data_IF_615591560040
#
_entry.id   IF_615591560040
#
_cell.length_a   1.000
_cell.length_b   1.000
_cell.length_c   1.000
_cell.angle_alpha   90.00
_cell.angle_beta   90.00
_cell.angle_gamma   90.00
#
_symmetry.space_group_name_H-M   'P 1'
#
loop_
_entity.id
_entity.type
_entity.pdbx_description
1 polymer ?
#
# COMPACT_ATOMS: atom_id res chain seq x y z
N UNK A 1 -29.12 8.03 4.09
CA UNK A 1 -27.96 8.92 3.70
C UNK A 1 -27.10 7.62 2.80
N UNK A 2 -26.73 8.07 1.45
CA UNK A 2 -26.33 7.22 0.65
C UNK A 2 -25.31 7.03 -0.04
N UNK A 3 -24.09 6.55 0.63
CA UNK A 3 -22.52 6.77 0.05
C UNK A 3 -22.76 6.27 -1.14
N UNK A 4 -22.60 7.51 -2.34
CA UNK A 4 -22.58 7.14 -3.69
C UNK A 4 -20.84 6.84 -3.91
N UNK A 5 -20.89 5.72 -4.17
CA UNK A 5 -19.13 5.55 -4.49
C UNK A 5 -19.02 6.32 -5.75
N UNK A 6 -18.47 7.54 -5.56
CA UNK A 6 -17.92 8.44 -6.86
C UNK A 6 -16.78 7.98 -7.53
N UNK A 7 -17.35 8.11 -8.77
CA UNK A 7 -15.89 6.80 -9.86
C UNK A 7 -15.42 8.56 -10.15
N UNK A 8 -14.23 8.34 -9.74
CA UNK A 8 -13.65 9.86 -10.08
C UNK A 8 -13.70 9.74 -12.02
N UNK A 9 -14.36 11.14 -12.56
CA UNK A 9 -14.51 11.45 -13.88
C UNK A 9 -12.94 11.29 -14.93
N UNK A 10 -12.39 10.16 -15.10
CA UNK A 10 -11.40 9.96 -16.05
C UNK A 10 -10.21 8.87 -15.60
N UNK A 11 -10.27 8.30 -14.35
CA UNK A 11 -9.05 6.71 -14.48
C UNK A 11 -9.70 6.13 -13.53
N UNK A 12 -8.99 4.96 -13.18
CA UNK A 12 -9.15 4.04 -12.65
C UNK A 12 -9.54 4.47 -11.02
N UNK A 13 -10.48 3.84 -10.16
CA UNK A 13 -10.37 4.45 -8.75
C UNK A 13 -9.12 4.37 -8.39
N UNK A 14 -8.64 5.52 -7.38
CA UNK A 14 -7.63 5.52 -6.56
C UNK A 14 -7.17 4.28 -5.69
N UNK A 15 -8.49 3.98 -5.43
CA UNK A 15 -8.35 3.24 -4.25
C UNK A 15 -8.17 1.51 -4.82
N UNK A 16 -8.81 1.59 -5.47
CA UNK A 16 -8.15 0.45 -6.87
C UNK A 16 -6.60 0.58 -7.27
N UNK A 17 -6.25 1.71 -7.57
CA UNK A 17 -4.74 1.29 -7.84
C UNK A 17 -4.02 1.05 -6.99
N UNK A 18 -3.96 1.35 -5.82
CA UNK A 18 -3.26 1.19 -4.64
C UNK A 18 -3.56 -0.34 -4.47
N UNK A 19 -4.64 -0.93 -4.16
CA UNK A 19 -4.29 -2.22 -4.32
C UNK A 19 -4.58 -3.21 -4.80
N UNK A 20 -3.77 -2.72 -6.34
CA UNK A 20 -3.26 -3.33 -7.26
C UNK A 20 -2.00 -3.07 -7.68
N UNK A 21 -1.57 -2.24 -6.89
CA UNK A 21 -0.02 -1.70 -7.23
C UNK A 21 0.69 -2.89 -6.39
N UNK A 22 1.55 -4.05 -6.87
CA UNK A 22 2.74 -4.10 -6.07
C UNK A 22 4.01 -3.89 -6.65
N UNK A 23 4.88 -4.42 -5.63
CA UNK A 23 6.74 -3.99 -6.18
C UNK A 23 6.94 -4.48 -7.37
N UNK A 24 6.51 -6.08 -7.40
CA UNK A 24 6.92 -7.00 -9.17
C UNK A 24 8.50 -6.73 -8.86
N UNK A 25 9.39 -6.28 -9.84
CA UNK A 25 10.67 -6.16 -10.26
C UNK A 25 10.98 -5.24 -10.05
N UNK A 26 10.54 -4.18 -9.50
CA UNK A 26 10.83 -3.01 -9.20
C UNK A 26 11.49 -2.70 -7.71
N UNK A 27 12.50 -1.82 -7.35
CA UNK A 27 13.26 -1.54 -6.60
C UNK A 27 12.04 -0.97 -5.13
N UNK A 28 12.06 -1.43 -3.91
CA UNK A 28 11.79 -1.64 -2.92
C UNK A 28 11.37 0.17 -3.14
N UNK A 29 12.59 1.21 -3.19
CA UNK A 29 12.34 2.93 -3.14
C UNK A 29 11.28 3.26 -4.40
N UNK A 30 11.86 2.51 -5.39
CA UNK A 30 10.90 2.87 -6.38
C UNK A 30 8.85 2.67 -6.31
N UNK A 31 8.67 1.40 -5.83
CA UNK A 31 7.54 1.04 -5.35
C UNK A 31 7.32 1.97 -4.07
N UNK A 32 7.81 2.10 -3.28
CA UNK A 32 7.33 3.19 -1.89
C UNK A 32 7.02 4.46 -2.22
N UNK A 33 7.57 5.03 -3.66
CA UNK A 33 7.60 6.05 -4.33
C UNK A 33 6.07 6.36 -4.57
N UNK A 34 6.12 5.36 -5.67
CA UNK A 34 4.85 4.80 -6.65
C UNK A 34 3.63 5.23 -5.46
N UNK A 35 3.67 3.77 -4.58
CA UNK A 35 2.55 3.52 -3.60
C UNK A 35 2.01 4.99 -3.04
N UNK A 36 3.04 5.91 -2.07
CA UNK A 36 2.84 6.81 -1.28
C UNK A 36 1.94 8.21 -2.23
N UNK A 37 2.43 8.48 -3.83
CA UNK A 37 2.06 9.31 -4.58
C UNK A 37 0.58 8.94 -5.03
N UNK A 38 0.32 7.98 -5.07
CA UNK A 38 -1.20 7.04 -4.70
C UNK A 38 -1.82 7.59 -3.27
N UNK A 39 -1.22 7.00 -2.42
CA UNK A 39 -1.83 7.31 -1.01
C UNK A 39 -1.92 8.45 -0.49
N UNK A 40 -1.63 9.60 -1.22
CA UNK A 40 -1.40 11.01 -0.67
C UNK A 40 -3.23 11.74 -1.41
N UNK A 41 -3.97 10.71 -2.38
CA UNK A 41 -4.51 11.60 -3.00
C UNK A 41 -5.85 10.41 -2.87
N UNK A 42 -5.76 9.40 -2.02
CA UNK A 42 -7.00 8.01 -1.91
C UNK A 42 -7.93 9.22 -0.41
N UNK A 43 -7.06 9.08 0.21
CA UNK A 43 -7.66 9.77 1.72
C UNK A 43 -7.97 8.53 2.97
N UNK A 44 -7.33 7.54 2.06
CA UNK A 44 -7.54 6.26 3.48
C UNK A 44 -6.29 6.31 4.45
N UNK A 45 -6.59 6.10 5.70
CA UNK A 45 -6.41 6.54 6.96
C UNK A 45 -4.92 5.17 6.84
N UNK A 46 -3.88 5.79 8.06
CA UNK A 46 -2.44 4.88 8.08
C UNK A 46 -2.35 3.69 7.93
N UNK A 47 -3.38 3.15 9.00
CA UNK A 47 -3.43 1.74 9.33
C UNK A 47 -3.86 1.00 7.96
N UNK A 48 -4.48 1.40 7.35
CA UNK A 48 -5.41 0.94 5.22
C UNK A 48 -3.69 0.68 4.84
N UNK A 49 -2.81 1.82 4.65
CA UNK A 49 -1.92 2.13 4.17
C UNK A 49 -1.03 1.58 4.07
N UNK A 50 -0.74 1.33 5.59
CA UNK A 50 0.37 0.13 6.24
C UNK A 50 -0.05 -1.25 5.90
N UNK A 51 -1.23 -1.83 5.73
CA UNK A 51 -1.19 -3.21 5.33
C UNK A 51 -1.14 -3.55 3.80
N UNK A 52 -1.76 -2.59 3.34
CA UNK A 52 -1.68 -2.78 1.57
C UNK A 52 -0.63 -2.67 1.38
N UNK A 53 0.51 -1.27 1.75
CA UNK A 53 1.97 -1.33 1.53
C UNK A 53 2.55 -2.62 1.31
N UNK A 54 2.25 -3.34 2.82
CA UNK A 54 3.13 -4.65 3.27
C UNK A 54 2.74 -6.02 2.05
N UNK A 55 1.65 -6.15 1.82
CA UNK A 55 0.86 -7.13 1.25
C UNK A 55 1.83 -6.90 0.04
N UNK A 56 1.79 -5.46 -0.64
CA UNK A 56 2.26 -5.38 -2.34
C UNK A 56 4.06 -5.52 -2.29
N UNK A 57 4.55 -5.40 -1.11
CA UNK A 57 5.81 -6.38 -1.29
C UNK A 57 5.82 -7.11 -2.14
N UNK A 58 7.44 -7.55 -1.83
CA UNK A 58 8.45 -8.92 -2.73
C UNK A 58 7.88 -9.65 -1.40
N UNK A 59 7.90 -11.42 -1.61
CA UNK A 59 7.87 -12.30 -0.41
C UNK A 59 9.53 -11.78 0.36
N UNK A 60 10.12 -11.99 -0.22
CA UNK A 60 11.51 -11.87 0.92
C UNK A 60 11.97 -10.77 1.70
N UNK A 61 11.00 -9.48 1.25
CA UNK A 61 11.07 -8.13 2.35
C UNK A 61 9.87 -8.08 3.07
N UNK A 62 8.76 -8.95 2.73
CA UNK A 62 7.39 -9.27 3.54
C UNK A 62 8.03 -10.41 5.16
N UNK A 63 8.82 -11.12 4.59
CA UNK A 63 9.66 -12.24 5.51
C UNK A 63 10.62 -11.51 6.46
N UNK A 64 11.19 -10.62 5.98
CA UNK A 64 12.75 -9.52 6.33
C UNK A 64 11.34 -9.16 7.34
N UNK A 65 10.60 -7.83 7.14
CA UNK A 65 9.76 -7.38 8.00
C UNK A 65 9.00 -8.02 8.98
N UNK A 66 8.43 -9.47 8.99
CA UNK A 66 7.82 -9.75 10.11
C UNK A 66 9.03 -10.60 10.94
N UNK A 67 10.29 -10.68 10.28
CA UNK A 67 11.01 -11.31 11.30
C UNK A 67 11.70 -10.17 12.33
N UNK A 68 11.70 -8.65 11.85
CA UNK A 68 11.63 -7.43 12.41
C UNK A 68 11.06 -6.90 13.61
N UNK A 69 9.76 -6.74 13.36
CA UNK A 69 8.43 -6.88 14.08
C UNK A 69 8.57 -7.93 15.43
N UNK A 70 8.40 -9.12 15.04
CA UNK A 70 9.56 -10.18 16.30
C UNK A 70 9.64 -9.78 17.43
N UNK A 71 10.83 -9.54 16.16
CA UNK A 71 12.53 -8.93 17.32
C UNK A 71 12.01 -7.80 18.16
N UNK A 72 10.98 -6.88 17.87
CA UNK A 72 10.69 -5.52 18.52
C UNK A 72 9.98 -5.87 19.50
N UNK A 73 8.78 -6.69 19.07
CA UNK A 73 7.83 -7.14 20.43
C UNK A 73 8.27 -8.01 21.15
N UNK A 74 9.41 -8.61 21.38
CA UNK A 74 10.57 -9.54 22.42
C UNK A 74 11.07 -8.19 23.26
N UNK A 75 11.41 -6.90 23.11
CA UNK A 75 12.34 -5.92 23.88
C UNK A 75 11.30 -5.05 24.92
#
# INVERSE_FOLDING_TARGET
MIRVFEYPAGGKDISLQLMELHQGSDSAADYAIKYRTLAAQSGWNEAAFWAVFCEGLIPALQTELACREDMTSLT
#
